data_IF_435022851788
#
_entry.id   IF_435022851788
#
_cell.length_a   1.000
_cell.length_b   1.000
_cell.length_c   1.000
_cell.angle_alpha   90.00
_cell.angle_beta   90.00
_cell.angle_gamma   90.00
#
_symmetry.space_group_name_H-M   'P 1'
#
loop_
_entity.id
_entity.type
_entity.pdbx_description
1 polymer ?
#
# COMPACT_ATOMS: atom_id res chain seq x y z
N UNK A 1 2.06 25.98 -1.59
CA UNK A 1 2.67 24.87 -1.54
C UNK A 1 1.95 24.27 -2.71
N UNK A 2 2.97 23.11 -3.28
CA UNK A 2 2.46 22.41 -4.85
C UNK A 2 1.47 21.08 -4.39
N UNK A 3 0.21 21.17 -5.00
CA UNK A 3 -0.10 20.22 -4.44
C UNK A 3 -0.04 18.56 -4.74
N UNK A 4 0.36 18.15 -4.25
CA UNK A 4 0.79 16.42 -4.20
C UNK A 4 -0.20 15.53 -5.77
N UNK A 5 0.30 15.12 -6.50
CA UNK A 5 -0.56 14.49 -7.34
C UNK A 5 -0.60 12.85 -7.25
N UNK A 6 -1.69 12.39 -7.57
CA UNK A 6 -1.81 11.30 -7.61
C UNK A 6 -0.84 10.38 -8.11
N UNK A 7 0.04 10.69 -9.39
CA UNK A 7 0.76 9.86 -9.50
C UNK A 7 2.15 10.47 -8.49
N UNK A 8 2.27 11.36 -8.06
CA UNK A 8 3.55 11.56 -6.77
C UNK A 8 3.08 10.18 -5.89
N UNK A 9 1.78 10.42 -5.36
CA UNK A 9 1.06 9.50 -4.21
C UNK A 9 1.46 8.04 -4.46
N UNK A 10 1.00 7.16 -5.61
CA UNK A 10 1.60 6.32 -6.09
C UNK A 10 2.63 5.39 -6.13
N UNK A 11 3.40 6.62 -6.85
CA UNK A 11 4.68 6.58 -6.81
C UNK A 11 5.88 6.32 -5.57
N UNK A 12 5.80 7.35 -4.74
CA UNK A 12 6.07 7.32 -3.16
C UNK A 12 5.81 6.02 -2.55
N UNK A 13 4.55 5.66 -2.44
CA UNK A 13 3.49 4.25 -2.01
C UNK A 13 4.46 2.99 -2.66
N UNK A 14 4.50 3.01 -4.33
CA UNK A 14 5.27 2.25 -4.45
C UNK A 14 6.36 2.06 -4.03
N UNK A 15 7.44 2.60 -3.99
CA UNK A 15 8.66 2.85 -3.53
C UNK A 15 9.34 2.49 -2.09
N UNK A 16 8.09 3.00 -1.08
CA UNK A 16 7.67 2.48 0.14
C UNK A 16 7.66 1.21 0.24
N UNK A 17 6.36 0.42 -0.43
CA UNK A 17 6.20 -1.02 -0.32
C UNK A 17 6.88 -1.78 -0.68
N UNK A 18 7.86 -1.89 -1.68
CA UNK A 18 8.97 -2.57 -2.26
C UNK A 18 10.31 -2.60 -0.86
N UNK A 19 10.47 -1.46 -0.58
CA UNK A 19 11.94 -1.29 0.17
C UNK A 19 11.40 -2.16 1.76
N UNK A 20 9.80 -1.94 1.88
CA UNK A 20 9.30 -2.48 3.05
C UNK A 20 9.36 -3.96 3.08
N UNK A 21 8.62 -4.51 1.82
CA UNK A 21 9.40 -6.01 1.75
C UNK A 21 10.46 -6.63 1.44
N UNK A 22 11.50 -5.54 0.99
CA UNK A 22 12.90 -6.48 0.91
C UNK A 22 13.48 -6.19 2.34
N UNK A 23 12.75 -5.40 3.55
CA UNK A 23 13.46 -5.64 4.82
C UNK A 23 12.94 -6.71 5.42
N UNK A 24 11.53 -6.48 4.99
CA UNK A 24 10.53 -7.82 5.87
C UNK A 24 11.10 -9.12 5.79
N UNK A 25 11.55 -9.19 4.49
CA UNK A 25 12.19 -10.97 3.99
C UNK A 25 13.60 -11.15 5.24
N UNK A 26 14.13 -9.76 5.27
CA UNK A 26 15.21 -9.85 6.02
C UNK A 26 15.10 -9.93 7.93
N UNK A 27 14.62 -9.20 7.88
CA UNK A 27 13.93 -9.09 9.68
C UNK A 27 12.84 -10.24 9.82
N UNK A 28 12.07 -10.50 9.31
CA UNK A 28 10.73 -11.30 9.44
C UNK A 28 10.70 -12.55 8.78
N UNK A 29 11.33 -12.95 8.09
CA UNK A 29 11.34 -13.94 6.75
C UNK A 29 9.90 -14.15 5.80
N UNK A 30 9.12 -12.34 6.19
CA UNK A 30 8.15 -13.07 5.12
C UNK A 30 8.91 -12.93 3.83
N UNK A 31 8.01 -13.55 3.31
CA UNK A 31 7.95 -13.63 1.66
C UNK A 31 7.13 -12.85 0.84
N UNK A 32 7.48 -11.76 0.47
CA UNK A 32 6.20 -10.57 -0.06
C UNK A 32 6.60 -10.23 -0.85
N UNK A 33 5.41 -9.02 -1.25
CA UNK A 33 5.10 -8.05 -2.57
C UNK A 33 4.23 -7.44 -2.34
N UNK A 34 3.89 -5.91 -2.81
CA UNK A 34 2.97 -5.56 -3.17
C UNK A 34 2.95 -4.49 -4.41
N UNK A 35 1.78 -4.33 -5.08
CA UNK A 35 1.38 -3.20 -5.77
C UNK A 35 0.26 -1.94 -5.28
N UNK A 36 0.37 -1.06 -6.03
CA UNK A 36 -0.65 -0.01 -5.22
C UNK A 36 -1.04 0.94 -6.80
N UNK A 37 -2.33 0.45 -7.13
CA UNK A 37 -2.99 1.25 -8.09
C UNK A 37 -4.04 2.52 -7.78
N UNK A 38 -4.50 2.78 -8.65
CA UNK A 38 -5.62 3.77 -8.30
C UNK A 38 -6.89 3.41 -8.59
N UNK A 39 -8.06 3.52 -7.98
CA UNK A 39 -9.92 3.18 -8.79
C UNK A 39 -10.63 4.23 -8.88
N UNK A 40 -10.42 4.25 -10.22
CA UNK A 40 -11.45 5.87 -10.41
C UNK A 40 -12.53 5.64 -9.58
N UNK A 41 -13.10 4.61 -10.28
CA UNK A 41 -14.71 4.13 -9.41
C UNK A 41 -15.04 4.56 -8.40
N UNK A 42 -14.15 4.65 -6.96
CA UNK A 42 -14.54 4.58 -5.87
C UNK A 42 -13.57 6.01 -5.13
N UNK A 43 -12.86 6.29 -6.11
CA UNK A 43 -11.81 7.54 -6.54
C UNK A 43 -10.53 6.67 -4.69
N UNK A 44 -10.11 5.45 -4.67
CA UNK A 44 -10.02 5.26 -3.44
C UNK A 44 -8.29 4.54 -4.05
N UNK A 45 -7.68 4.64 -3.51
CA UNK A 45 -6.09 3.53 -3.63
C UNK A 45 -6.18 2.19 -3.35
N UNK A 46 -5.81 1.69 -3.75
CA UNK A 46 -5.79 0.22 -3.29
C UNK A 46 -4.13 -0.53 -3.60
N UNK A 47 -4.12 -1.18 -2.32
CA UNK A 47 -2.78 -1.78 -2.52
C UNK A 47 -3.30 -2.98 -2.60
N UNK A 48 -2.79 -3.76 -3.32
CA UNK A 48 -2.80 -5.75 -3.06
C UNK A 48 -1.19 -5.96 -2.90
N UNK A 49 -1.39 -6.59 -1.66
CA UNK A 49 -0.17 -7.56 -1.32
C UNK A 49 -0.15 -8.80 -1.36
N UNK A 50 1.03 -9.55 -1.07
CA UNK A 50 0.61 -10.91 -0.95
C UNK A 50 2.32 -11.08 0.12
N UNK A 51 1.96 -11.99 1.02
CA UNK A 51 2.79 -12.43 2.44
C UNK A 51 2.63 -13.97 2.33
N UNK A 52 4.03 -14.76 2.31
CA UNK A 52 3.98 -15.88 2.65
C UNK A 52 2.78 -16.75 1.35
N UNK A 53 2.26 -16.35 0.23
CA UNK A 53 1.38 -17.27 -0.61
C UNK A 53 0.52 -16.96 -0.07
N UNK A 54 -0.11 -15.70 0.75
CA UNK A 54 -1.10 -15.47 1.00
C UNK A 54 -1.44 -13.58 0.39
N UNK A 55 -2.53 -13.62 -0.33
CA UNK A 55 -2.77 -12.57 -1.01
C UNK A 55 -4.32 -11.44 -0.49
N UNK A 56 -3.69 -10.35 0.21
CA UNK A 56 -4.62 -9.36 0.64
C UNK A 56 -4.83 -8.22 -0.40
N UNK A 57 -6.04 -7.11 -0.08
CA UNK A 57 -6.38 -6.20 -0.69
C UNK A 57 -6.62 -5.37 0.31
N UNK A 58 -5.89 -3.92 0.25
CA UNK A 58 -6.74 -2.87 1.25
C UNK A 58 -6.62 -1.76 0.83
N UNK A 59 -8.08 -1.17 1.03
CA UNK A 59 -8.55 0.09 0.18
C UNK A 59 -8.55 1.36 1.11
N UNK A 60 -7.72 2.52 0.46
CA UNK A 60 -8.22 3.71 1.05
C UNK A 60 -9.01 4.83 0.80
N UNK A 61 -9.39 5.65 1.57
CA UNK A 61 -10.12 6.92 0.75
C UNK A 61 -9.50 7.60 1.17
N UNK A 62 -10.34 9.18 0.75
CA UNK A 62 -9.78 10.46 0.77
C UNK A 62 -8.16 10.57 1.41
N UNK A 63 -7.37 10.25 0.52
CA UNK A 63 -6.03 10.36 0.13
C UNK A 63 -5.83 11.78 -0.38
N UNK A 64 -6.60 12.39 -1.03
CA UNK A 64 -5.91 13.84 -1.85
C UNK A 64 -5.63 15.08 -1.32
N UNK A 65 -5.98 14.90 0.05
CA UNK A 65 -5.75 16.19 0.76
C UNK A 65 -4.37 15.60 1.96
N UNK A 66 -4.28 14.66 1.74
CA UNK A 66 -2.51 14.46 2.52
C UNK A 66 -1.50 14.06 2.24
N UNK A 67 -0.69 14.17 2.97
CA UNK A 67 1.03 14.23 3.19
C UNK A 67 1.12 12.85 2.21
N UNK A 68 2.22 12.99 0.94
CA UNK A 68 2.48 12.30 0.34
C UNK A 68 2.77 10.62 0.98
N UNK A 69 3.25 10.27 2.10
CA UNK A 69 3.56 9.51 2.86
C UNK A 69 2.41 8.83 3.81
N UNK A 70 1.20 9.58 3.45
CA UNK A 70 0.01 9.53 4.73
C UNK A 70 -0.50 7.76 3.79
N UNK A 71 -0.57 7.37 2.66
CA UNK A 71 -1.00 5.94 2.10
C UNK A 71 -0.61 5.06 2.96
N UNK A 72 1.04 5.07 2.37
CA UNK A 72 2.04 4.19 3.02
C UNK A 72 1.78 4.31 4.38
N UNK A 73 1.62 5.11 5.41
CA UNK A 73 1.62 4.91 6.83
C UNK A 73 0.24 4.09 7.39
N UNK A 74 -0.88 4.64 6.90
CA UNK A 74 -2.07 4.29 6.85
C UNK A 74 -1.86 2.64 6.83
N UNK A 75 -1.39 1.96 5.56
CA UNK A 75 -1.46 0.78 5.33
C UNK A 75 -0.65 -0.07 5.74
N UNK A 76 0.89 0.54 6.81
CA UNK A 76 1.81 -0.17 7.48
C UNK A 76 1.15 -0.36 8.68
N UNK A 77 0.23 0.62 9.01
CA UNK A 77 -0.51 0.35 10.57
C UNK A 77 -1.84 -0.70 10.83
N UNK A 78 -2.28 -0.53 9.93
CA UNK A 78 -3.69 -1.12 9.42
C UNK A 78 -4.69 -2.38 8.74
N UNK A 79 -3.07 -2.79 7.73
CA UNK A 79 -3.25 -3.90 6.88
C UNK A 79 -3.12 -5.11 8.17
N UNK A 80 -4.15 -5.77 7.30
CA UNK A 80 -3.42 -6.87 7.96
C UNK A 80 -4.21 -8.24 7.00
N UNK A 81 -3.15 -9.37 6.77
CA UNK A 81 -3.36 -10.07 5.89
C UNK A 81 -4.73 -11.09 6.05
N UNK A 82 -4.61 -11.56 7.58
CA UNK A 82 -6.19 -12.36 7.71
C UNK A 82 -7.57 -11.64 7.58
N UNK A 83 -7.55 -10.21 7.66
CA UNK A 83 -8.51 -10.03 7.59
C UNK A 83 -8.58 -9.40 5.89
N UNK A 84 -7.69 -9.11 5.17
CA UNK A 84 -7.78 -8.14 4.03
C UNK A 84 -7.94 -9.47 2.40
N UNK A 85 -7.41 -10.86 3.62
CA UNK A 85 -7.30 -11.82 2.09
C UNK A 85 -8.30 -12.33 1.42
N UNK A 86 -7.70 -12.03 0.10
CA UNK A 86 -8.88 -12.36 -0.62
C UNK A 86 -9.04 -13.70 -0.97
N UNK A 87 -10.41 -14.00 -1.10
CA UNK A 87 -10.19 -15.43 -1.72
C UNK A 87 -10.33 -16.24 -2.92
#
# INVERSE_FOLDING_TARGET
MKAITLTQTLNYTQVRLNNWYENAKEDFNIDGSAEVFFKPENEAIIITYTENGVTGQFELKYWQDQAIDWVFGVWSEEANIENDKVA
#
